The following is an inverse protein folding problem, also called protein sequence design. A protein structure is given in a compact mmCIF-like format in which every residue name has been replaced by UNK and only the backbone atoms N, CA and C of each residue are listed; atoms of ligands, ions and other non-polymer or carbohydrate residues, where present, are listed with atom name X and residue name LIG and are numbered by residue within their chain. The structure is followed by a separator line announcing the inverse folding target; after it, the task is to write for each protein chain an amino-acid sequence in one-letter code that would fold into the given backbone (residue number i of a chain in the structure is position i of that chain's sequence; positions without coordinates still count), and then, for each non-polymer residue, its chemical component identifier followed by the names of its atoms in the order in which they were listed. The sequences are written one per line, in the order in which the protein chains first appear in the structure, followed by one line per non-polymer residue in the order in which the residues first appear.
data_IF_764956614899
#
_entry.id   IF_764956614899
#
_cell.length_a   1.000
_cell.length_b   1.000
_cell.length_c   1.000
_cell.angle_alpha   90.00
_cell.angle_beta   90.00
_cell.angle_gamma   90.00
#
_symmetry.space_group_name_H-M   'P 1'
#
loop_
_entity.id
_entity.type
_entity.pdbx_description
1 polymer ?
#
# COMPACT_ATOMS: atom_id res chain seq x y z
N UNK A 1 -12.39 -5.03 28.27
CA UNK A 1 -11.70 -3.42 27.90
C UNK A 1 -11.42 -3.43 26.59
N UNK A 2 -10.66 -4.41 26.11
CA UNK A 2 -10.44 -3.89 24.68
C UNK A 2 -11.15 -3.97 23.32
N UNK A 3 -12.48 -4.73 23.85
CA UNK A 3 -14.21 -4.68 23.03
C UNK A 3 -14.92 -3.23 22.72
N UNK A 4 -14.93 -2.15 24.03
CA UNK A 4 -15.38 -1.10 24.10
C UNK A 4 -14.99 -0.03 23.39
N UNK A 5 -13.20 -0.23 22.66
CA UNK A 5 -12.94 1.19 22.17
C UNK A 5 -12.59 2.56 23.11
N UNK A 6 -11.70 3.01 22.78
CA UNK A 6 -11.39 4.39 23.04
C UNK A 6 -11.23 5.31 22.15
N UNK A 7 -11.08 6.40 22.42
CA UNK A 7 -10.71 7.77 21.86
C UNK A 7 -8.89 7.30 21.86
N UNK A 8 -8.70 7.79 20.76
CA UNK A 8 -7.24 7.66 19.89
C UNK A 8 -6.83 9.30 19.64
N UNK A 9 -5.51 9.78 19.31
CA UNK A 9 -4.81 10.70 19.20
C UNK A 9 -4.12 11.00 17.55
N UNK A 10 -4.36 11.58 16.60
CA UNK A 10 -4.21 11.66 15.73
C UNK A 10 -3.18 13.13 15.68
N UNK A 11 -2.14 12.75 14.95
CA UNK A 11 -1.02 13.66 14.49
C UNK A 11 -0.78 13.72 13.27
N UNK A 12 -0.05 14.76 12.90
CA UNK A 12 0.49 15.18 11.91
C UNK A 12 1.72 15.72 11.60
N UNK A 13 2.55 15.30 10.77
CA UNK A 13 4.15 15.27 10.51
C UNK A 13 4.00 15.79 8.73
N UNK A 14 4.42 16.78 8.57
CA UNK A 14 5.23 17.19 7.57
C UNK A 14 6.40 16.66 7.18
N UNK A 15 7.24 15.97 5.64
CA UNK A 15 8.38 15.27 5.59
C UNK A 15 8.68 15.45 4.67
N UNK A 16 10.12 15.71 4.37
CA UNK A 16 11.07 15.93 3.43
C UNK A 16 10.73 14.65 1.57
N UNK A 17 11.38 15.37 0.59
CA UNK A 17 11.36 13.98 -0.04
C UNK A 17 11.99 12.57 -0.05
N UNK A 18 12.52 12.67 1.27
CA UNK A 18 13.74 11.45 1.96
C UNK A 18 12.61 10.99 3.19
N UNK A 19 11.14 11.49 3.32
CA UNK A 19 10.89 11.28 4.52
C UNK A 19 11.20 11.60 6.08
N UNK A 20 12.09 12.48 5.91
CA UNK A 20 12.38 12.71 7.22
C UNK A 20 11.52 13.90 7.71
N UNK A 21 11.33 14.33 8.91
CA UNK A 21 10.27 15.40 9.17
C UNK A 21 11.57 16.76 9.42
N UNK A 22 10.98 16.93 8.90
CA UNK A 22 11.56 18.82 8.95
C UNK A 22 11.02 19.82 9.01
N UNK A 23 9.73 20.19 9.28
CA UNK A 23 9.03 21.40 9.77
C UNK A 23 8.06 21.04 11.30
N UNK A 24 8.04 21.91 12.03
CA UNK A 24 7.75 22.38 13.29
C UNK A 24 5.66 22.43 12.99
N UNK A 25 4.88 21.93 13.18
CA UNK A 25 3.14 22.09 13.19
C UNK A 25 2.86 22.63 12.89
N UNK A 26 3.06 24.76 13.35
CA UNK A 26 2.57 25.61 13.23
C UNK A 26 2.89 26.52 11.95
N UNK A 27 4.23 25.64 11.25
CA UNK A 27 4.71 26.34 9.95
C UNK A 27 3.54 25.48 8.53
N UNK A 28 3.19 24.44 9.02
CA UNK A 28 2.19 23.31 7.94
C UNK A 28 1.02 23.24 8.63
N UNK A 29 0.88 23.46 9.45
CA UNK A 29 -1.05 23.43 9.63
C UNK A 29 -1.52 25.08 10.15
N UNK A 30 -2.91 24.89 9.56
CA UNK A 30 -3.77 26.40 10.23
C UNK A 30 -4.11 26.09 11.44
N UNK A 31 -4.43 25.31 12.16
CA UNK A 31 -5.43 25.38 13.32
C UNK A 31 -4.50 24.47 14.22
N UNK A 32 -4.71 23.25 14.61
CA UNK A 32 -3.95 22.50 16.08
C UNK A 32 -3.34 21.47 15.36
N UNK A 33 -2.85 21.00 16.11
CA UNK A 33 -1.02 19.94 16.20
C UNK A 33 -1.57 18.73 16.08
N UNK A 34 -3.31 18.52 16.51
CA UNK A 34 -3.39 16.84 16.61
C UNK A 34 -5.09 17.28 17.07
N UNK A 35 -5.66 16.37 16.71
CA UNK A 35 -6.74 15.50 16.71
C UNK A 35 -7.40 14.59 17.53
N UNK A 36 -8.32 14.36 17.81
CA UNK A 36 -9.36 13.16 18.79
C UNK A 36 -9.95 12.10 17.45
N UNK A 37 -9.48 11.08 17.59
CA UNK A 37 -10.33 9.60 17.26
C UNK A 37 -11.34 9.38 17.69
N UNK A 38 -12.78 10.28 17.76
CA UNK A 38 -13.44 9.55 18.69
C UNK A 38 -14.55 9.05 17.95
N UNK A 39 -14.86 9.30 16.89
CA UNK A 39 -15.52 8.10 15.49
C UNK A 39 -14.93 6.42 15.55
N UNK A 40 -15.80 5.82 16.54
CA UNK A 40 -15.06 4.46 16.21
C UNK A 40 -16.73 3.84 16.92
N UNK A 41 -16.77 2.24 16.36
CA UNK A 41 -17.92 1.35 16.30
C UNK A 41 -17.36 -0.14 16.78
N UNK A 42 -17.83 -0.62 17.28
CA UNK A 42 -17.85 -2.51 17.31
C UNK A 42 -18.30 -3.09 16.49
N UNK A 43 -18.06 -4.17 16.39
CA UNK A 43 -17.64 -5.09 14.78
C UNK A 43 -19.66 -5.60 15.44
N UNK A 44 -20.24 -6.20 14.40
CA UNK A 44 -21.69 -6.65 14.67
C UNK A 44 -21.95 -7.78 13.83
N UNK A 45 -22.06 -8.74 14.89
CA UNK A 45 -22.14 -10.21 13.88
C UNK A 45 -21.21 -10.93 13.11
N UNK A 46 -20.16 -10.51 13.96
CA UNK A 46 -19.00 -11.24 13.52
C UNK A 46 -18.17 -12.27 14.69
N UNK A 47 -17.60 -13.60 14.55
CA UNK A 47 -17.16 -14.51 15.20
C UNK A 47 -15.79 -13.58 15.94
N UNK A 48 -14.95 -12.59 15.29
CA UNK A 48 -14.08 -12.26 16.45
C UNK A 48 -14.07 -11.03 15.95
N UNK A 49 -14.45 -10.43 17.72
CA UNK A 49 -15.08 -9.35 17.94
C UNK A 49 -13.48 -7.83 17.70
N UNK A 50 -14.08 -6.86 16.83
CA UNK A 50 -13.23 -5.71 16.29
C UNK A 50 -13.34 -4.56 16.73
N UNK A 51 -13.20 -3.39 16.74
CA UNK A 51 -13.79 -2.10 16.68
C UNK A 51 -13.15 -1.09 15.29
N UNK A 52 -14.28 -0.86 14.84
CA UNK A 52 -13.64 -0.05 13.78
C UNK A 52 -13.86 1.73 13.94
N UNK A 53 -12.24 2.00 13.35
CA UNK A 53 -12.01 3.81 13.97
C UNK A 53 -12.44 4.15 12.19
N UNK A 54 -13.04 4.97 12.10
CA UNK A 54 -12.55 6.23 11.66
C UNK A 54 -12.25 7.52 11.44
N UNK A 55 -11.46 8.23 10.58
CA UNK A 55 -11.06 9.36 10.83
C UNK A 55 -11.07 10.15 9.27
N UNK A 56 -11.71 11.32 9.12
CA UNK A 56 -12.12 12.08 7.70
C UNK A 56 -10.90 13.46 8.21
N UNK A 57 -9.97 14.02 7.30
CA UNK A 57 -9.28 14.68 6.93
C UNK A 57 -8.97 15.28 5.41
N UNK A 58 -8.83 16.73 5.17
CA UNK A 58 -8.90 17.51 6.10
C UNK A 58 -10.55 17.64 6.78
N UNK A 59 -10.68 18.40 8.20
CA UNK A 59 -12.10 19.07 8.73
C UNK A 59 -11.28 20.31 9.42
N UNK A 60 -12.34 20.35 10.39
CA UNK A 60 -12.40 21.76 10.83
C UNK A 60 -10.99 22.02 11.93
N UNK A 61 -10.87 21.03 12.34
CA UNK A 61 -9.54 21.00 13.44
C UNK A 61 -8.25 21.26 12.59
N UNK A 62 -8.04 20.46 11.43
CA UNK A 62 -6.56 19.90 10.49
C UNK A 62 -7.17 20.55 9.09
N UNK A 63 -6.27 21.13 8.86
CA UNK A 63 -5.91 21.97 7.74
C UNK A 63 -4.46 22.27 7.38
N UNK A 64 -4.37 22.03 6.19
CA UNK A 64 -2.93 22.20 5.96
C UNK A 64 -2.75 23.88 4.72
N UNK A 65 -1.52 24.29 5.53
CA UNK A 65 -0.97 25.28 4.91
C UNK A 65 -0.14 25.31 4.01
N UNK A 66 0.59 24.22 4.08
CA UNK A 66 1.54 23.49 3.05
C UNK A 66 1.26 22.01 1.80
N UNK A 67 1.16 22.16 0.25
CA UNK A 67 1.73 20.85 0.01
C UNK A 67 3.08 19.95 0.40
N UNK A 68 2.80 19.19 0.35
CA UNK A 68 4.21 18.26 0.70
C UNK A 68 3.97 16.42 0.89
N UNK A 69 4.71 15.97 1.25
CA UNK A 69 4.84 14.85 2.16
C UNK A 69 4.35 14.86 3.81
N UNK A 70 3.45 14.14 3.95
CA UNK A 70 2.99 13.76 5.13
C UNK A 70 3.04 12.45 5.80
N UNK A 71 3.06 12.16 7.38
CA UNK A 71 2.72 11.14 8.11
C UNK A 71 2.06 11.25 8.84
N UNK A 72 0.85 10.61 9.00
CA UNK A 72 -0.10 10.62 9.70
C UNK A 72 -0.33 9.33 10.90
N UNK A 73 0.07 9.74 12.10
CA UNK A 73 0.59 8.98 13.13
C UNK A 73 -1.08 8.61 13.87
N UNK A 74 -1.18 7.60 14.48
CA UNK A 74 -2.08 7.68 15.37
C UNK A 74 -1.75 7.00 16.51
N UNK A 75 -1.97 7.63 17.94
CA UNK A 75 -1.35 6.94 19.40
C UNK A 75 -2.55 6.79 20.23
N UNK A 76 -2.08 6.00 21.44
CA UNK A 76 -2.92 5.82 22.47
C UNK A 76 -3.50 7.64 22.87
N UNK A 77 -4.64 7.99 23.33
CA UNK A 77 -4.87 9.16 24.04
C UNK A 77 -4.04 10.13 24.83
N UNK A 78 -3.92 11.38 23.87
CA UNK A 78 -2.77 12.39 24.57
C UNK A 78 -1.52 12.02 24.79
N UNK A 79 -1.06 10.94 24.24
CA UNK A 79 0.25 10.16 24.65
C UNK A 79 0.90 10.26 23.50
N UNK A 80 1.80 11.07 22.15
CA UNK A 80 1.97 11.11 21.43
C UNK A 80 3.16 10.09 20.99
N UNK A 81 3.80 9.54 21.68
CA UNK A 81 4.95 8.36 22.09
C UNK A 81 3.90 7.33 21.87
N UNK A 82 3.41 6.85 22.13
CA UNK A 82 2.42 5.84 22.33
C UNK A 82 1.92 5.21 21.08
N UNK A 83 3.14 5.50 19.92
CA UNK A 83 2.39 5.11 18.26
C UNK A 83 1.54 3.56 18.01
N UNK A 84 0.25 3.57 17.56
CA UNK A 84 -0.21 2.24 17.47
C UNK A 84 0.22 2.13 15.91
N UNK A 85 -0.03 3.22 14.82
CA UNK A 85 0.87 3.00 13.58
C UNK A 85 0.86 4.75 12.57
N UNK A 86 1.45 4.23 11.72
CA UNK A 86 1.55 5.19 10.80
C UNK A 86 1.14 5.27 9.56
N UNK A 87 0.65 6.08 8.83
CA UNK A 87 0.04 6.18 7.07
C UNK A 87 0.74 7.71 6.78
N UNK A 88 1.81 7.16 5.49
CA UNK A 88 2.01 8.24 4.58
C UNK A 88 0.94 8.97 3.65
N UNK A 89 0.58 10.37 3.19
CA UNK A 89 0.22 10.81 2.43
C UNK A 89 0.55 11.97 2.10
N UNK A 90 -0.07 12.69 0.78
CA UNK A 90 0.42 13.48 0.24
C UNK A 90 -0.40 14.75 0.49
N UNK A 91 0.27 15.71 0.25
CA UNK A 91 -1.18 17.27 -0.29
C UNK A 91 -0.33 17.98 -1.23
N UNK A 92 -1.29 18.05 -2.11
CA UNK A 92 -1.08 18.42 -3.56
C UNK A 92 -1.57 19.92 -3.62
N UNK A 93 -1.04 21.29 -4.74
CA UNK A 93 -1.29 22.31 -4.48
C UNK A 93 -1.68 22.67 -6.00
N UNK A 94 -2.12 21.17 -6.34
CA UNK A 94 -2.44 21.25 -8.06
C UNK A 94 -2.29 21.93 -9.09
N UNK A 95 -1.22 22.21 -9.06
CA UNK A 95 -0.53 23.60 -10.17
C UNK A 95 0.14 22.91 -11.17
N UNK A 96 0.14 23.45 -12.29
CA UNK A 96 0.70 23.19 -13.43
C UNK A 96 0.10 22.17 -14.16
N UNK A 97 0.75 21.19 -15.18
CA UNK A 97 0.12 20.15 -15.56
C UNK A 97 1.43 19.09 -15.73
N UNK A 98 1.11 18.10 -15.04
CA UNK A 98 2.07 16.73 -15.27
C UNK A 98 1.38 15.52 -15.91
N UNK A 99 1.97 15.00 -16.71
CA UNK A 99 1.48 13.74 -17.85
C UNK A 99 2.62 12.42 -17.82
N UNK A 100 2.07 11.79 -17.27
CA UNK A 100 2.68 10.41 -16.97
C UNK A 100 2.38 9.28 -18.42
N UNK A 101 4.03 9.05 -18.40
CA UNK A 101 3.64 7.93 -20.16
C UNK A 101 4.96 6.85 -19.51
N UNK A 102 4.17 5.50 -20.05
CA UNK A 102 5.26 4.48 -19.80
C UNK A 102 5.40 3.65 -20.84
N UNK A 103 6.96 3.03 -20.63
CA UNK A 103 7.47 2.26 -22.02
C UNK A 103 7.88 0.60 -21.43
N UNK A 104 7.71 -0.27 -22.04
CA UNK A 104 8.40 -1.86 -21.63
C UNK A 104 9.28 -1.23 -22.27
N UNK A 105 10.90 -1.68 -21.53
CA UNK A 105 12.04 -2.20 -22.02
C UNK A 105 12.18 -3.48 -21.55
N UNK A 106 13.45 -4.04 -22.59
CA UNK A 106 13.92 -5.12 -22.88
C UNK A 106 15.45 -4.81 -21.74
N UNK A 107 15.67 -5.29 -20.74
CA UNK A 107 16.86 -5.21 -19.82
C UNK A 107 17.81 -6.77 -20.39
N UNK A 108 19.02 -6.78 -20.73
CA UNK A 108 19.55 -8.09 -20.90
C UNK A 108 19.87 -8.88 -19.72
N UNK A 109 19.55 -9.98 -19.79
CA UNK A 109 19.20 -10.96 -18.10
C UNK A 109 18.20 -11.08 -17.53
N UNK A 110 17.04 -10.18 -18.41
CA UNK A 110 15.61 -10.03 -17.63
C UNK A 110 14.64 -11.05 -19.15
N UNK A 111 14.15 -11.90 -18.39
CA UNK A 111 12.66 -12.59 -19.27
C UNK A 111 11.82 -11.91 -19.82
N UNK A 112 11.24 -10.99 -18.56
CA UNK A 112 9.87 -10.08 -18.73
C UNK A 112 10.66 -8.49 -18.76
N UNK A 113 9.53 -7.70 -19.62
CA UNK A 113 10.24 -6.68 -19.48
C UNK A 113 10.13 -6.01 -18.43
N UNK A 114 10.58 -4.79 -18.30
CA UNK A 114 10.89 -3.63 -17.09
C UNK A 114 9.92 -2.12 -17.73
N UNK A 115 9.22 -1.70 -16.86
CA UNK A 115 8.60 -0.44 -16.98
C UNK A 115 9.47 1.20 -16.68
N UNK A 116 9.71 1.37 -17.46
CA UNK A 116 10.49 2.85 -17.26
C UNK A 116 9.38 4.08 -17.32
N UNK A 117 9.45 4.22 -16.80
CA UNK A 117 8.25 6.08 -16.81
C UNK A 117 8.69 7.41 -17.16
N UNK A 118 8.11 8.14 -17.73
CA UNK A 118 8.34 9.18 -18.20
C UNK A 118 7.53 10.26 -17.92
N UNK A 119 7.91 11.28 -16.97
CA UNK A 119 6.84 12.92 -16.44
C UNK A 119 7.08 13.65 -17.22
N UNK A 120 6.21 14.59 -18.17
CA UNK A 120 6.37 15.69 -18.47
C UNK A 120 5.31 16.38 -17.21
N UNK A 121 6.33 17.40 -16.80
CA UNK A 121 5.39 18.46 -16.19
C UNK A 121 5.56 19.49 -16.91
N UNK A 122 4.70 20.38 -17.17
CA UNK A 122 4.68 21.88 -17.46
C UNK A 122 4.61 22.79 -15.70
N UNK A 123 5.59 23.59 -15.80
CA UNK A 123 5.09 24.25 -14.16
C UNK A 123 4.68 25.59 -14.68
N UNK A 124 3.66 26.07 -13.49
CA UNK A 124 2.46 27.10 -13.90
C UNK A 124 3.38 28.93 -13.93
N UNK A 125 2.86 29.34 -14.69
CA UNK A 125 3.80 30.68 -15.57
C UNK A 125 5.07 31.32 -14.55
N UNK A 126 4.00 31.10 -12.91
CA UNK A 126 5.36 31.99 -12.33
C UNK A 126 6.61 31.43 -11.76
N UNK A 127 6.74 30.09 -12.29
CA UNK A 127 7.83 29.31 -11.50
C UNK A 127 8.54 28.73 -12.94
N UNK A 128 8.40 29.03 -13.47
CA UNK A 128 9.25 28.42 -14.69
C UNK A 128 10.59 28.63 -15.36
N UNK A 129 10.88 30.29 -13.86
CA UNK A 129 11.82 30.73 -13.71
C UNK A 129 13.53 29.62 -14.06
N UNK A 130 13.03 28.56 -13.41
CA UNK A 130 14.45 27.52 -12.64
C UNK A 130 14.37 25.96 -13.13
N UNK A 131 14.16 25.60 -14.49
CA UNK A 131 13.73 24.74 -14.94
C UNK A 131 14.61 23.15 -14.32
N UNK A 132 15.84 23.91 -13.49
CA UNK A 132 16.65 22.78 -13.20
C UNK A 132 16.26 22.44 -11.49
N UNK A 133 15.22 23.62 -11.21
CA UNK A 133 14.74 23.38 -9.33
C UNK A 133 13.66 22.33 -9.08
N UNK A 134 13.35 20.98 -10.47
CA UNK A 134 12.35 20.42 -10.25
C UNK A 134 12.94 18.87 -9.97
N UNK A 135 12.07 17.83 -9.14
CA UNK A 135 12.72 16.95 -9.25
C UNK A 135 11.02 16.04 -9.51
N UNK A 136 11.17 14.64 -10.32
CA UNK A 136 9.94 13.71 -10.18
C UNK A 136 10.45 12.86 -9.97
N UNK A 137 9.85 12.35 -8.71
CA UNK A 137 9.27 10.70 -7.99
C UNK A 137 8.38 9.86 -8.59
N UNK A 138 9.23 8.71 -8.82
CA UNK A 138 8.05 7.84 -9.58
C UNK A 138 7.94 6.77 -8.45
N UNK A 139 6.61 6.35 -8.42
CA UNK A 139 6.18 5.18 -7.17
C UNK A 139 5.48 4.38 -8.13
N UNK A 140 5.19 3.23 -7.83
CA UNK A 140 4.94 2.23 -8.03
C UNK A 140 4.00 1.32 -7.33
N UNK A 141 2.58 1.27 -8.02
CA UNK A 141 1.57 1.01 -6.85
C UNK A 141 1.25 1.08 -5.40
N UNK A 142 1.71 2.60 -5.10
CA UNK A 142 1.71 3.12 -3.71
C UNK A 142 2.87 2.31 -2.61
N UNK A 143 3.93 1.79 -3.52
CA UNK A 143 4.78 1.12 -2.67
C UNK A 143 6.20 2.42 -2.91
N UNK A 144 5.98 3.11 -1.60
CA UNK A 144 6.86 4.40 -1.30
C UNK A 144 8.11 3.90 -0.92
N UNK A 145 8.50 2.63 -0.57
CA UNK A 145 9.92 2.13 -0.28
C UNK A 145 10.54 1.84 -1.46
N UNK A 146 10.24 1.64 -2.50
CA UNK A 146 10.64 1.86 -3.95
C UNK A 146 10.40 2.77 -5.00
N UNK A 147 10.48 3.99 -4.03
CA UNK A 147 10.69 5.58 -4.90
C UNK A 147 11.52 5.98 -5.55
N UNK A 148 11.69 6.22 -6.82
CA UNK A 148 12.79 6.47 -7.63
C UNK A 148 12.96 8.05 -7.88
N UNK A 149 13.48 8.70 -7.92
CA UNK A 149 13.65 10.14 -8.57
C UNK A 149 14.40 10.48 -9.27
N UNK A 150 14.05 11.80 -10.47
CA UNK A 150 14.87 12.27 -11.30
C UNK A 150 14.41 13.55 -11.24
N UNK A 151 16.11 14.36 -10.99
CA UNK A 151 16.20 15.97 -10.71
C UNK A 151 16.89 16.17 -11.79
N UNK A 152 17.03 15.88 -12.95
CA UNK A 152 17.74 16.06 -14.56
C UNK A 152 16.50 15.93 -15.41
N UNK A 153 15.66 17.20 -15.81
CA UNK A 153 14.65 17.35 -16.91
C UNK A 153 15.45 17.46 -17.80
N UNK A 154 14.86 16.86 -19.23
CA UNK A 154 15.12 17.11 -20.44
C UNK A 154 14.74 18.58 -21.22
N UNK A 155 15.42 19.32 -21.50
CA UNK A 155 15.08 20.66 -21.75
C UNK A 155 14.63 21.23 -23.20
N UNK A 156 14.48 19.63 -23.83
CA UNK A 156 14.37 20.13 -25.19
C UNK A 156 12.59 20.67 -25.79
N UNK A 157 11.99 21.04 -24.86
CA UNK A 157 10.64 21.15 -25.37
C UNK A 157 10.19 22.29 -24.09
N UNK A 158 10.82 23.07 -23.81
CA UNK A 158 10.14 24.29 -22.57
C UNK A 158 9.15 25.18 -23.17
N UNK A 159 7.94 24.94 -22.38
CA UNK A 159 8.26 25.45 -20.71
C UNK A 159 8.32 23.39 -20.08
N UNK A 160 7.76 22.99 -21.13
CA UNK A 160 7.58 21.49 -20.62
C UNK A 160 8.67 20.85 -20.18
N UNK A 161 9.11 20.25 -18.87
CA UNK A 161 10.00 19.37 -18.68
C UNK A 161 9.80 17.88 -18.44
N UNK A 162 10.80 17.40 -19.31
CA UNK A 162 10.42 15.71 -19.24
C UNK A 162 11.50 14.89 -18.07
N UNK A 163 11.10 14.12 -17.47
CA UNK A 163 12.03 13.10 -15.98
C UNK A 163 11.73 12.11 -16.81
N UNK A 164 12.70 11.15 -16.82
CA UNK A 164 12.77 9.98 -17.44
C UNK A 164 13.73 9.33 -16.60
N UNK A 165 13.45 7.92 -15.92
CA UNK A 165 14.68 6.89 -15.12
C UNK A 165 15.58 6.52 -16.26
N UNK A 166 16.61 6.36 -15.57
CA UNK A 166 17.49 5.70 -15.97
C UNK A 166 17.13 4.20 -17.02
N UNK A 167 17.93 3.29 -17.71
CA UNK A 167 17.36 2.27 -18.23
C UNK A 167 18.00 1.30 -16.67
N UNK A 168 18.77 1.35 -16.21
CA UNK A 168 19.22 0.73 -15.05
C UNK A 168 18.34 0.54 -13.75
N UNK A 169 17.51 1.82 -14.04
CA UNK A 169 16.69 1.87 -12.50
C UNK A 169 14.90 2.23 -13.39
N UNK A 170 14.76 1.38 -14.27
CA UNK A 170 13.25 1.25 -14.74
C UNK A 170 12.78 0.18 -13.61
N UNK A 171 11.68 -0.10 -13.45
CA UNK A 171 11.16 -0.44 -12.49
C UNK A 171 10.99 -2.47 -12.63
N UNK A 172 11.21 -2.75 -11.60
CA UNK A 172 11.03 -4.26 -12.61
C UNK A 172 10.02 -4.79 -13.29
N UNK A 173 9.73 -5.99 -14.19
CA UNK A 173 8.89 -6.54 -14.80
C UNK A 173 7.81 -6.85 -13.77
N UNK A 174 6.47 -6.46 -14.37
CA UNK A 174 4.81 -6.61 -13.49
C UNK A 174 5.51 -8.60 -13.20
N UNK A 175 5.63 -8.71 -11.69
CA UNK A 175 5.40 -9.85 -11.48
C UNK A 175 3.73 -10.40 -11.72
N UNK A 176 3.32 -11.72 -11.54
CA UNK A 176 1.96 -11.63 -11.46
C UNK A 176 1.67 -12.04 -9.95
N UNK A 177 0.30 -10.53 -10.17
CA UNK A 177 -0.30 -10.01 -8.79
C UNK A 177 -1.42 -11.30 -8.32
N UNK A 178 -0.71 -12.10 -7.39
CA UNK A 178 -1.95 -12.98 -6.79
C UNK A 178 -3.03 -12.24 -6.10
N UNK A 179 -4.53 -12.32 -6.50
CA UNK A 179 -5.49 -11.86 -5.56
C UNK A 179 -6.38 -13.03 -4.81
N UNK A 180 -6.74 -12.94 -3.58
CA UNK A 180 -7.50 -13.57 -3.03
C UNK A 180 -8.68 -13.35 -2.55
N UNK A 181 -9.73 -13.69 -3.26
CA UNK A 181 -10.87 -13.47 -2.57
C UNK A 181 -11.64 -14.30 -1.75
N UNK A 182 -11.88 -13.14 -0.61
CA UNK A 182 -12.16 -14.18 0.79
C UNK A 182 -13.48 -14.05 0.92
N UNK A 183 -14.60 -13.21 0.33
CA UNK A 183 -15.73 -12.43 0.91
C UNK A 183 -17.09 -13.74 0.65
N UNK A 184 -16.87 -14.58 -0.24
CA UNK A 184 -17.76 -15.95 -0.30
C UNK A 184 -17.39 -16.77 1.25
N UNK A 185 -16.19 -17.00 1.42
CA UNK A 185 -16.28 -18.29 2.38
C UNK A 185 -16.17 -19.82 1.76
N UNK A 186 -17.01 -19.48 0.48
CA UNK A 186 -16.87 -20.57 0.29
C UNK A 186 -16.16 -21.37 -0.50
N UNK A 187 -16.27 -22.95 -1.02
CA UNK A 187 -14.59 -23.69 -1.69
C UNK A 187 -14.82 -23.09 -3.43
N UNK A 188 -14.97 -21.82 -3.76
CA UNK A 188 -15.16 -21.45 -5.02
C UNK A 188 -14.12 -20.09 -5.15
N UNK A 189 -13.03 -20.36 -5.90
CA UNK A 189 -12.20 -19.08 -5.67
C UNK A 189 -10.89 -19.20 -5.30
N UNK A 190 -10.27 -20.37 -5.20
CA UNK A 190 -8.92 -20.97 -4.42
C UNK A 190 -9.12 -21.08 -3.24
N UNK A 191 -9.84 -21.17 -2.75
CA UNK A 191 -9.92 -21.82 -1.20
C UNK A 191 -10.37 -23.21 -1.11
N UNK A 192 -8.97 -24.29 -0.98
CA UNK A 192 -9.04 -25.37 -1.02
C UNK A 192 -10.32 -25.75 0.27
N UNK A 193 -10.07 -25.41 1.69
CA UNK A 193 -10.74 -25.83 2.57
C UNK A 193 -10.96 -24.84 3.76
N UNK A 194 -12.43 -24.17 3.58
CA UNK A 194 -12.72 -23.60 4.57
C UNK A 194 -13.13 -24.06 6.42
N UNK A 195 -12.61 -23.64 7.09
CA UNK A 195 -13.81 -24.18 8.69
C UNK A 195 -13.68 -23.30 9.60
N UNK A 196 -15.36 -23.27 9.60
CA UNK A 196 -15.68 -22.27 10.01
C UNK A 196 -16.40 -22.76 11.72
N UNK A 197 -15.61 -23.88 11.89
CA UNK A 197 -15.88 -24.63 13.45
C UNK A 197 -15.34 -23.57 14.00
N UNK A 198 -14.29 -22.73 14.13
CA UNK A 198 -13.13 -22.19 14.90
C UNK A 198 -13.10 -21.10 15.13
N UNK A 199 -13.04 -20.27 15.65
CA UNK A 199 -13.14 -18.39 15.75
C UNK A 199 -11.22 -18.22 15.87
N UNK A 200 -10.84 -17.34 15.00
CA UNK A 200 -11.11 -17.07 13.68
C UNK A 200 -11.39 -18.01 13.35
N UNK A 201 -12.63 -18.01 11.72
CA UNK A 201 -12.69 -18.66 10.93
C UNK A 201 -11.09 -19.32 10.62
N UNK A 202 -11.13 -20.56 9.36
CA UNK A 202 -9.96 -20.78 8.64
C UNK A 202 -9.78 -21.04 7.79
N UNK A 203 -8.81 -20.74 6.67
CA UNK A 203 -9.23 -21.04 5.55
C UNK A 203 -7.70 -21.22 4.59
N UNK A 204 -7.38 -22.63 3.89
CA UNK A 204 -6.92 -23.37 3.33
C UNK A 204 -6.61 -22.65 1.56
N UNK A 205 -5.51 -21.86 1.39
CA UNK A 205 -5.65 -21.68 -0.30
C UNK A 205 -5.03 -22.93 -0.71
N UNK A 206 -5.11 -22.75 -1.71
CA UNK A 206 -5.30 -23.74 -3.26
C UNK A 206 -3.72 -23.43 -3.22
N UNK A 207 -2.83 -24.67 -3.44
CA UNK A 207 -1.00 -24.13 -2.99
C UNK A 207 -0.88 -23.40 -4.49
N UNK A 208 -0.13 -22.73 -4.82
CA UNK A 208 0.70 -21.19 -5.49
C UNK A 208 1.52 -22.01 -6.35
N UNK A 209 1.63 -23.15 -7.37
CA UNK A 209 2.62 -23.53 -8.00
C UNK A 209 3.61 -22.63 -8.89
N UNK A 210 4.83 -23.16 -8.44
CA UNK A 210 6.15 -22.71 -9.34
C UNK A 210 5.66 -22.76 -11.03
N UNK A 211 4.98 -22.89 -11.60
CA UNK A 211 4.45 -22.95 -12.74
C UNK A 211 4.39 -21.95 -13.12
N UNK A 212 5.00 -20.61 -13.29
CA UNK A 212 5.01 -19.62 -13.86
C UNK A 212 4.26 -19.42 -15.50
N UNK A 213 3.46 -19.61 -15.95
CA UNK A 213 2.59 -20.14 -16.40
C UNK A 213 2.63 -18.23 -17.44
N UNK A 214 3.44 -17.69 -18.21
CA UNK A 214 3.14 -16.44 -18.35
C UNK A 214 1.62 -15.65 -18.64
N UNK A 215 0.78 -15.88 -18.08
CA UNK A 215 -0.13 -15.10 -18.06
C UNK A 215 -0.22 -14.38 -17.20
N UNK A 216 0.47 -13.09 -17.22
CA UNK A 216 -0.40 -12.13 -16.40
C UNK A 216 -1.63 -11.88 -16.22
N UNK A 217 -1.78 -12.50 -15.52
CA UNK A 217 -3.17 -12.50 -14.69
C UNK A 217 -3.34 -10.61 -14.51
N UNK A 218 -4.56 -10.04 -15.19
CA UNK A 218 -4.73 -8.64 -14.81
C UNK A 218 -4.92 -8.98 -13.09
N UNK A 219 -4.30 -8.28 -12.27
CA UNK A 219 -5.00 -7.86 -10.82
C UNK A 219 -5.97 -6.94 -10.70
N UNK A 220 -7.24 -6.79 -10.86
CA UNK A 220 -7.74 -5.65 -10.93
C UNK A 220 -7.77 -4.27 -10.23
N UNK A 221 -6.68 -4.78 -9.00
CA UNK A 221 -6.77 -4.64 -7.14
C UNK A 221 -5.15 -3.15 -7.57
N UNK A 222 -4.24 -3.92 -8.30
CA UNK A 222 -3.09 -3.61 -8.34
C UNK A 222 -2.57 -3.27 -6.82
N UNK A 223 -2.55 -4.24 -6.30
CA UNK A 223 -2.43 -4.39 -4.84
C UNK A 223 -3.16 -3.51 -3.61
N UNK A 224 -4.15 -2.98 -4.03
CA UNK A 224 -5.35 -2.38 -2.91
C UNK A 224 -6.07 -3.89 -1.74
N UNK A 225 -6.72 -3.72 -1.17
CA UNK A 225 -7.22 -4.40 -0.49
C UNK A 225 -9.27 -3.95 -0.10
N UNK A 226 -9.80 -4.55 -0.35
CA UNK A 226 -11.09 -4.47 -0.89
C UNK A 226 -11.94 -5.33 0.41
N UNK A 227 -11.92 -4.57 1.48
CA UNK A 227 -12.98 -5.16 2.98
C UNK A 227 -14.55 -5.07 2.21
N UNK A 228 -15.11 -6.46 2.11
CA UNK A 228 -16.65 -6.69 1.39
C UNK A 228 -17.16 -7.39 2.30
N UNK A 229 -18.02 -7.62 2.67
CA UNK A 229 -18.99 -8.53 3.12
C UNK A 229 -18.90 -9.90 2.24
N UNK A 230 -18.91 -10.92 3.67
CA UNK A 230 -18.93 -12.26 3.08
C UNK A 230 -20.58 -12.59 2.44
N UNK A 231 -21.35 -12.09 3.25
CA UNK A 231 -22.97 -12.86 3.31
C UNK A 231 -23.45 -11.54 3.30
N UNK A 232 -24.42 -11.59 2.03
CA UNK A 232 -24.95 -10.34 1.72
C UNK A 232 -26.42 -10.03 2.77
N UNK A 233 -25.90 -8.94 3.46
CA UNK A 233 -26.88 -7.89 4.22
C UNK A 233 -26.68 -6.87 4.46
N UNK A 234 -27.52 -5.86 4.59
CA UNK A 234 -27.80 -4.39 5.23
C UNK A 234 -26.67 -3.34 5.49
N UNK A 235 -25.66 -4.22 6.05
CA UNK A 235 -24.45 -3.77 7.11
C UNK A 235 -23.22 -3.06 6.19
N UNK A 236 -22.52 -2.25 6.95
CA UNK A 236 -21.68 -1.87 6.52
C UNK A 236 -20.29 -2.79 6.43
N UNK A 237 -19.97 -3.04 5.46
CA UNK A 237 -18.42 -4.18 4.97
C UNK A 237 -17.40 -3.69 6.48
N UNK A 238 -17.31 -2.06 6.74
CA UNK A 238 -16.47 -2.03 8.07
C UNK A 238 -16.48 -2.26 9.23
N UNK A 239 -18.16 -2.94 9.56
CA UNK A 239 -18.57 -3.35 10.47
C UNK A 239 -18.89 -4.52 11.32
N UNK A 240 -19.12 -5.49 9.99
CA UNK A 240 -19.73 -6.98 9.52
C UNK A 240 -18.87 -8.04 8.88
N UNK A 241 -17.85 -7.39 8.53
CA UNK A 241 -16.29 -8.18 7.73
C UNK A 241 -16.10 -9.06 8.92
N UNK A 242 -15.19 -10.54 8.94
CA UNK A 242 -15.14 -11.47 9.74
C UNK A 242 -13.50 -11.00 9.25
N UNK A 243 -12.77 -11.60 10.34
CA UNK A 243 -11.36 -11.97 10.72
C UNK A 243 -11.03 -13.20 10.02
N UNK A 244 -10.46 -13.59 9.29
CA UNK A 244 -10.43 -14.96 8.92
C UNK A 244 -8.87 -15.39 9.03
N UNK A 245 -8.29 -16.49 9.38
CA UNK A 245 -6.98 -17.06 9.56
C UNK A 245 -7.23 -17.75 8.18
N UNK A 246 -6.11 -17.25 7.19
CA UNK A 246 -5.70 -17.74 5.85
C UNK A 246 -4.34 -18.08 6.27
N UNK A 247 -4.05 -19.47 5.49
CA UNK A 247 -2.87 -20.19 4.99
C UNK A 247 -2.81 -20.33 3.90
N UNK A 248 -1.33 -19.91 3.15
CA UNK A 248 -0.76 -19.91 2.16
C UNK A 248 -0.08 -20.96 2.35
N UNK A 249 -0.19 -21.71 0.53
CA UNK A 249 0.49 -22.22 0.35
C UNK A 249 1.28 -22.80 -0.92
N UNK A 250 2.41 -23.19 -0.97
CA UNK A 250 3.50 -22.36 -1.95
C UNK A 250 4.44 -23.88 -2.86
N UNK A 251 4.26 -24.44 -3.80
CA UNK A 251 4.85 -26.15 -3.88
C UNK A 251 6.10 -24.90 -4.97
N UNK A 252 7.44 -25.27 -4.55
CA UNK A 252 8.21 -24.79 -5.41
C UNK A 252 8.48 -25.47 -6.62
N UNK A 253 9.99 -25.41 -7.65
CA UNK A 253 9.86 -25.77 -8.58
C UNK A 253 10.35 -27.69 -8.21
N UNK A 254 9.47 -28.35 -8.91
CA UNK A 254 10.40 -30.09 -8.63
C UNK A 254 9.93 -30.63 -6.70
N UNK A 255 8.99 -29.71 -6.11
CA UNK A 255 8.52 -29.91 -5.14
C UNK A 255 9.76 -30.70 -4.11
N UNK A 256 11.11 -28.99 -4.74
CA UNK A 256 12.25 -29.35 -3.23
C UNK A 256 12.38 -27.89 -2.52
N UNK A 257 12.96 -27.84 -1.56
CA UNK A 257 13.42 -26.62 -0.87
C UNK A 257 13.78 -25.16 -1.70
N UNK A 258 14.03 -24.43 -1.88
CA UNK A 258 14.44 -23.46 -2.11
C UNK A 258 15.09 -22.83 -1.14
N UNK A 259 17.18 -22.31 -1.64
CA UNK A 259 17.71 -22.15 -0.59
C UNK A 259 17.72 -20.68 0.11
N UNK A 260 16.82 -20.23 -0.37
CA UNK A 260 16.65 -19.15 0.49
C UNK A 260 15.19 -18.85 1.18
N UNK A 261 14.87 -18.19 2.59
CA UNK A 261 13.69 -17.58 3.07
C UNK A 261 12.56 -17.57 1.71
N UNK A 262 11.35 -18.32 2.47
CA UNK A 262 10.23 -18.08 1.46
C UNK A 262 9.45 -17.13 2.00
N UNK A 263 8.96 -16.25 1.62
CA UNK A 263 8.12 -15.05 2.81
C UNK A 263 6.73 -14.95 1.52
N UNK A 264 5.27 -14.88 2.42
CA UNK A 264 4.53 -14.37 1.58
C UNK A 264 4.21 -12.92 2.07
N UNK A 265 4.63 -12.04 1.02
CA UNK A 265 4.05 -10.31 1.31
C UNK A 265 3.01 -9.87 0.34
N UNK A 266 2.38 -9.12 1.02
CA UNK A 266 0.97 -8.37 0.09
C UNK A 266 1.16 -6.70 0.72
N UNK A 267 -0.10 -6.49 0.35
CA UNK A 267 -0.92 -5.52 0.35
C UNK A 267 -0.82 -5.52 2.16
N UNK A 268 -1.20 -6.20 2.73
CA UNK A 268 -1.29 -6.68 4.58
C UNK A 268 -0.27 -6.06 4.82
N UNK A 269 0.91 -6.43 4.30
CA UNK A 269 2.36 -5.91 4.71
C UNK A 269 3.39 -4.54 4.01
N UNK A 270 2.08 -3.85 3.40
CA UNK A 270 2.77 -2.62 2.65
C UNK A 270 3.15 -2.98 1.23
N UNK A 271 3.36 -4.24 0.83
CA UNK A 271 3.84 -5.06 -0.12
C UNK A 271 5.61 -4.91 0.17
N UNK A 272 5.61 -4.81 1.17
CA UNK A 272 7.47 -4.69 1.86
C UNK A 272 7.48 -6.29 1.91
N UNK A 273 8.98 -7.04 1.62
CA UNK A 273 9.34 -8.05 1.95
C UNK A 273 9.85 -8.33 3.19
N UNK A 274 10.47 -7.44 3.78
CA UNK A 274 11.08 -7.75 4.91
C UNK A 274 9.73 -7.44 6.48
N UNK A 275 8.55 -7.37 6.18
CA UNK A 275 7.22 -7.08 6.34
C UNK A 275 6.78 -8.66 6.66
N UNK A 276 6.96 -9.18 5.68
CA UNK A 276 5.80 -9.84 5.30
C UNK A 276 6.04 -11.44 6.26
N UNK A 277 5.20 -12.62 6.16
CA UNK A 277 5.48 -13.49 6.94
C UNK A 277 6.42 -14.81 6.53
N UNK A 278 7.00 -15.32 6.71
CA UNK A 278 7.92 -16.53 6.63
C UNK A 278 7.09 -17.75 6.60
N UNK A 279 7.50 -18.70 5.23
CA UNK A 279 6.79 -19.87 4.98
C UNK A 279 7.65 -20.79 5.54
N UNK A 280 6.96 -22.13 5.86
CA UNK A 280 7.85 -23.54 6.72
C UNK A 280 7.73 -24.07 5.68
N UNK A 281 8.59 -25.12 5.45
CA UNK A 281 8.56 -26.21 4.59
C UNK A 281 8.17 -27.07 4.99
N UNK A 282 6.95 -28.42 4.38
CA UNK A 282 6.45 -29.17 5.03
C UNK A 282 7.19 -30.49 3.95
N UNK A 283 8.06 -31.00 4.27
CA UNK A 283 8.95 -32.33 3.52
C UNK A 283 7.67 -33.01 3.19
N UNK A 284 6.78 -33.91 3.85
CA UNK A 284 6.08 -34.82 3.32
C UNK A 284 4.93 -34.34 2.97
N UNK A 285 4.97 -33.06 2.02
CA UNK A 285 3.90 -32.06 1.44
C UNK A 285 4.31 -31.47 0.25
N UNK A 286 5.65 -31.57 0.31
CA UNK A 286 6.49 -31.11 -0.89
C UNK A 286 6.28 -29.78 -1.28
N UNK A 287 5.83 -28.90 -0.40
CA UNK A 287 5.05 -27.50 -0.52
C UNK A 287 5.77 -26.97 1.06
N UNK A 288 5.81 -25.35 0.64
CA UNK A 288 5.32 -24.50 2.14
C UNK A 288 4.26 -24.07 2.29
#
# INVERSE_FOLDING_TARGET
MEQEGRPLSVYFYHADRNWTRDLSPTQFLESYRDDDLVDYRPSQGTAVPYVHYTYRFPNDDIQFRLSGNYVLRVTERGRENAVLFERAFFVTDEEGSLRLESTSIAIPGQRQQSIRPVARFTPPAGFQGDPLGYTTCFVRNGRLSDTRCEDRPRLSNQPSLAFELDRSRAFDPVTANYTVDLSSLRGRDKIERPDRTQTPFRVLLEPDYARFSGRNMDSPLNGQILVRDALRGYGSPARTAEYVRTTFAFVPPNERPLSGEVVVAGSFSGMDVEQGTGMDWKPGRGRY
#
